data_IF_295838346782
#
_entry.id   IF_295838346782
#
_cell.length_a   1.000
_cell.length_b   1.000
_cell.length_c   1.000
_cell.angle_alpha   90.00
_cell.angle_beta   90.00
_cell.angle_gamma   90.00
#
_symmetry.space_group_name_H-M   'P 1'
#
loop_
_entity.id
_entity.type
_entity.pdbx_description
1 polymer ?
#
# COMPACT_ATOMS: atom_id res chain seq x y z
N UNK A 1 32.30 2.90 -11.00
CA UNK A 1 32.08 2.13 -10.48
C UNK A 1 32.42 2.14 -9.17
N UNK A 2 31.23 2.59 -8.10
CA UNK A 2 31.37 2.75 -7.04
C UNK A 2 31.45 1.40 -6.12
N UNK A 3 31.88 1.62 -4.80
CA UNK A 3 31.87 0.50 -4.08
C UNK A 3 31.24 0.96 -3.00
N UNK A 4 30.62 0.79 -2.65
CA UNK A 4 30.30 1.50 -0.27
C UNK A 4 30.24 -0.05 0.19
N UNK A 5 31.48 0.68 1.29
CA UNK A 5 31.44 -0.25 2.64
C UNK A 5 31.67 -1.65 2.59
N UNK A 6 32.81 -1.35 1.30
CA UNK A 6 33.93 -2.15 1.06
C UNK A 6 33.20 -3.09 0.29
N UNK A 7 31.70 -3.54 0.43
CA UNK A 7 30.82 -4.55 0.24
C UNK A 7 29.73 -4.25 -1.03
N UNK A 8 29.35 -3.61 -1.32
CA UNK A 8 28.29 -3.04 -2.49
C UNK A 8 28.39 -2.32 -3.44
N UNK A 9 28.56 -3.38 -4.92
CA UNK A 9 29.25 -2.85 -5.54
C UNK A 9 28.07 -1.87 -6.53
N UNK A 10 28.04 -0.07 -7.14
CA UNK A 10 27.01 0.33 -7.54
C UNK A 10 27.56 0.35 -8.93
N UNK A 11 26.51 0.47 -9.88
CA UNK A 11 26.80 0.81 -11.77
C UNK A 11 26.73 2.13 -11.62
N UNK A 12 26.29 3.21 -10.63
CA UNK A 12 26.08 4.47 -10.91
C UNK A 12 26.31 5.36 -10.34
N UNK A 13 27.27 6.22 -10.17
CA UNK A 13 28.34 7.11 -9.52
C UNK A 13 27.46 8.09 -8.91
N UNK A 14 26.11 8.32 -9.15
CA UNK A 14 25.53 9.49 -8.68
C UNK A 14 24.22 9.02 -8.46
N UNK A 15 24.14 8.54 -6.73
CA UNK A 15 23.01 8.20 -6.10
C UNK A 15 22.17 9.23 -5.38
N UNK A 16 20.80 9.03 -6.02
CA UNK A 16 19.97 10.61 -5.50
C UNK A 16 19.43 9.69 -4.43
N UNK A 17 18.85 10.97 -3.65
CA UNK A 17 18.55 10.38 -1.79
C UNK A 17 17.10 9.97 -2.62
N UNK A 18 16.51 8.83 -1.53
CA UNK A 18 15.50 8.22 -1.44
C UNK A 18 14.71 7.72 -2.80
N UNK A 19 15.64 7.27 -3.48
CA UNK A 19 15.73 6.10 -5.15
C UNK A 19 16.12 5.07 -4.57
N UNK A 20 15.22 3.90 -5.04
CA UNK A 20 15.98 2.58 -5.23
C UNK A 20 17.32 2.17 -5.78
N UNK A 21 18.31 1.45 -5.82
CA UNK A 21 19.45 1.26 -7.26
C UNK A 21 19.12 -0.25 -6.43
N UNK A 22 19.40 -1.21 -7.85
CA UNK A 22 19.49 -2.23 -7.72
C UNK A 22 21.56 -2.31 -7.65
N UNK A 23 21.90 -3.24 -6.71
CA UNK A 23 23.51 -3.24 -6.66
C UNK A 23 23.76 -4.52 -6.07
N UNK A 24 25.14 -4.84 -6.63
CA UNK A 24 25.32 -6.29 -6.47
C UNK A 24 26.45 -6.21 -4.46
N UNK A 25 25.61 -7.26 -3.73
CA UNK A 25 26.19 -7.34 -2.93
C UNK A 25 27.54 -8.41 -2.77
N UNK A 26 28.82 -8.03 -2.64
CA UNK A 26 29.88 -9.28 -3.21
C UNK A 26 30.08 -9.83 -2.58
N UNK A 27 29.69 -10.29 -1.31
CA UNK A 27 29.69 -10.78 0.06
C UNK A 27 29.04 -12.08 -0.19
N UNK A 28 27.59 -11.86 -0.96
CA UNK A 28 26.42 -13.00 -1.30
C UNK A 28 26.46 -13.31 -2.53
N UNK A 29 27.07 -12.61 -3.42
CA UNK A 29 27.11 -12.41 -4.43
C UNK A 29 25.30 -12.23 -5.23
N UNK A 30 24.76 -11.75 -4.72
CA UNK A 30 23.07 -11.51 -5.06
C UNK A 30 23.16 -10.14 -5.70
N UNK A 31 22.03 -10.17 -5.74
CA UNK A 31 21.42 -8.60 -6.33
C UNK A 31 20.36 -7.77 -4.61
N UNK A 32 20.31 -6.34 -4.21
CA UNK A 32 19.93 -6.56 -3.26
C UNK A 32 19.18 -4.69 -4.07
N UNK A 33 18.74 -4.03 -2.94
CA UNK A 33 18.39 -2.75 -3.25
C UNK A 33 18.59 -2.19 -2.17
N UNK A 34 19.80 -0.89 -2.87
CA UNK A 34 20.25 -0.05 -1.61
C UNK A 34 19.41 1.53 -1.77
N UNK A 35 19.13 2.17 -0.99
CA UNK A 35 18.57 3.29 -0.91
C UNK A 35 19.24 4.15 0.07
N UNK A 36 19.79 5.80 -0.58
CA UNK A 36 20.20 6.66 0.20
C UNK A 36 19.44 7.43 0.95
N UNK A 37 19.49 7.52 2.45
CA UNK A 37 19.02 8.45 3.02
C UNK A 37 19.80 9.72 3.37
N UNK A 38 18.14 10.62 3.42
CA UNK A 38 18.75 12.32 3.57
C UNK A 38 19.43 12.29 4.77
N UNK A 39 20.35 12.90 5.21
CA UNK A 39 20.80 13.41 6.81
C UNK A 39 19.96 14.80 6.58
N UNK A 40 19.01 14.77 7.57
CA UNK A 40 18.45 16.24 8.44
C UNK A 40 17.93 16.29 9.80
N UNK A 41 17.76 17.58 9.97
CA UNK A 41 17.38 17.93 11.15
C UNK A 41 15.87 17.11 11.51
N UNK A 42 15.50 16.23 11.24
CA UNK A 42 14.66 15.61 11.58
C UNK A 42 15.04 13.58 11.79
N UNK A 43 15.96 13.45 11.53
CA UNK A 43 16.82 11.75 11.77
C UNK A 43 16.94 12.22 13.34
N UNK A 44 16.52 11.27 14.36
CA UNK A 44 16.71 11.31 15.50
C UNK A 44 18.04 10.42 15.68
N UNK A 45 19.30 10.69 16.79
CA UNK A 45 20.11 10.39 17.05
C UNK A 45 19.84 8.63 17.39
N UNK A 46 18.88 8.06 18.21
CA UNK A 46 18.31 6.90 18.21
C UNK A 46 18.03 5.86 16.95
N UNK A 47 18.21 6.83 15.72
CA UNK A 47 17.50 5.98 14.29
C UNK A 47 17.97 4.69 13.94
N UNK A 48 19.77 4.69 13.93
CA UNK A 48 20.19 3.51 13.30
C UNK A 48 19.93 2.38 14.34
N UNK A 49 19.90 2.38 15.66
CA UNK A 49 19.61 1.35 16.35
C UNK A 49 18.02 1.16 16.49
N UNK A 50 17.60 1.82 16.52
CA UNK A 50 15.97 1.48 16.52
C UNK A 50 15.53 0.79 15.51
N UNK A 51 16.08 1.24 13.86
CA UNK A 51 16.06 0.66 12.02
C UNK A 51 16.50 -0.89 12.66
N UNK A 52 17.46 -0.81 13.30
CA UNK A 52 18.24 -2.51 13.47
C UNK A 52 16.99 -3.39 13.74
N UNK A 53 16.65 -2.72 15.27
CA UNK A 53 15.32 -3.49 16.17
C UNK A 53 14.52 -3.55 15.03
N UNK A 54 13.65 -2.60 14.40
CA UNK A 54 12.51 -3.09 13.64
C UNK A 54 13.08 -3.75 12.53
N UNK A 55 14.03 -3.83 11.79
CA UNK A 55 14.23 -4.83 10.71
C UNK A 55 14.45 -6.00 11.44
N UNK A 56 14.73 -6.67 12.56
CA UNK A 56 14.22 -7.93 13.05
C UNK A 56 12.76 -8.08 13.03
N UNK A 57 11.70 -7.18 13.70
CA UNK A 57 10.35 -7.12 13.46
C UNK A 57 9.75 -7.54 12.65
N UNK A 58 10.69 -6.86 10.80
CA UNK A 58 9.83 -7.06 10.09
C UNK A 58 10.13 -8.59 9.48
N UNK A 59 11.28 -9.08 9.38
CA UNK A 59 11.94 -9.93 9.29
C UNK A 59 11.00 -11.59 9.51
N UNK A 60 11.07 -10.85 11.03
CA UNK A 60 9.87 -12.20 11.42
C UNK A 60 8.40 -11.73 11.39
N UNK A 61 7.62 -11.30 10.63
CA UNK A 61 6.41 -11.14 9.74
C UNK A 61 6.69 -12.23 8.67
N UNK A 62 7.44 -12.55 8.17
CA UNK A 62 7.37 -13.78 7.39
C UNK A 62 6.45 -13.41 6.14
N UNK A 63 6.48 -11.63 5.54
CA UNK A 63 5.47 -11.63 4.69
C UNK A 63 6.06 -11.64 3.13
N UNK A 64 5.14 -11.78 2.50
CA UNK A 64 5.82 -12.25 0.61
C UNK A 64 5.88 -10.51 0.10
N UNK A 65 4.97 -10.00 0.93
CA UNK A 65 4.27 -8.45 0.78
C UNK A 65 5.18 -7.33 0.89
N UNK A 66 6.09 -7.62 1.77
CA UNK A 66 7.24 -6.41 2.91
C UNK A 66 8.70 -7.26 2.23
N UNK A 67 9.33 -6.49 2.31
CA UNK A 67 11.15 -6.08 2.15
C UNK A 67 11.97 -6.24 3.19
N UNK A 68 11.86 -7.23 3.28
CA UNK A 68 13.31 -7.12 4.65
C UNK A 68 13.96 -6.41 4.23
N UNK A 69 14.34 -5.85 5.26
CA UNK A 69 15.59 -4.73 5.64
C UNK A 69 16.88 -5.80 5.92
N UNK A 70 17.65 -6.18 5.08
CA UNK A 70 18.99 -6.93 5.26
C UNK A 70 20.40 -6.19 6.14
N UNK A 71 20.50 -4.60 5.78
CA UNK A 71 21.57 -4.32 6.15
C UNK A 71 20.97 -2.79 6.40
N UNK A 72 21.86 -1.69 7.60
CA UNK A 72 22.09 -0.46 7.40
C UNK A 72 23.49 0.11 8.16
N UNK A 73 24.10 0.79 6.96
CA UNK A 73 25.52 1.20 6.90
C UNK A 73 25.49 2.50 6.84
N UNK A 74 26.41 3.15 7.53
CA UNK A 74 26.94 4.43 7.58
C UNK A 74 28.05 4.15 6.96
N UNK A 75 28.34 5.28 5.92
CA UNK A 75 29.24 5.62 4.92
C UNK A 75 29.25 6.84 4.37
N UNK A 76 30.58 7.44 4.93
CA UNK A 76 31.20 8.53 4.39
C UNK A 76 30.05 9.87 4.88
N UNK A 77 29.58 9.41 6.09
CA UNK A 77 28.42 10.70 6.72
C UNK A 77 27.34 10.51 6.14
N UNK A 78 26.99 9.34 5.61
CA UNK A 78 25.54 8.70 4.56
C UNK A 78 25.04 7.85 5.23
N UNK A 79 23.66 7.70 5.32
CA UNK A 79 23.13 6.33 5.96
C UNK A 79 22.86 5.61 4.54
N UNK A 80 22.99 4.12 4.33
CA UNK A 80 22.08 3.76 3.29
C UNK A 80 21.20 2.60 3.93
N UNK A 81 20.32 2.06 3.48
CA UNK A 81 19.41 1.09 3.73
C UNK A 81 19.16 -0.04 2.71
N UNK A 82 19.77 -1.09 2.88
CA UNK A 82 19.64 -2.78 2.30
C UNK A 82 19.03 -3.03 2.34
N UNK A 83 18.08 -3.53 1.10
CA UNK A 83 17.01 -4.47 1.21
C UNK A 83 16.84 -4.89 0.18
N UNK A 84 15.77 -6.46 0.40
CA UNK A 84 16.25 -7.44 -0.08
C UNK A 84 15.61 -6.66 -1.73
N UNK A 85 15.94 -7.94 -3.03
CA UNK A 85 15.51 -7.46 -4.30
C UNK A 85 14.60 -7.80 -4.73
N UNK A 86 14.09 -6.84 -5.28
CA UNK A 86 12.67 -7.66 -6.06
C UNK A 86 12.27 -7.67 -7.47
N UNK A 87 12.19 -8.20 -8.56
CA UNK A 87 12.54 -8.46 -9.97
C UNK A 87 10.95 -7.75 -10.22
N UNK A 88 11.26 -6.56 -10.42
CA UNK A 88 9.80 -5.10 -10.43
C UNK A 88 9.93 -3.86 -10.40
N UNK A 89 9.35 -3.18 -11.03
CA UNK A 89 9.13 -1.88 -11.14
C UNK A 89 8.30 -1.16 -9.99
N UNK A 90 8.58 0.51 -9.38
CA UNK A 90 8.04 1.18 -8.74
C UNK A 90 6.22 1.14 -9.54
N UNK A 91 5.16 1.39 -8.42
CA UNK A 91 4.29 1.16 -8.86
C UNK A 91 3.70 2.74 -9.84
N UNK A 92 4.72 3.82 -9.28
CA UNK A 92 4.66 5.20 -9.76
C UNK A 92 5.34 4.90 -11.19
N UNK A 93 5.93 4.32 -11.52
CA UNK A 93 6.43 4.18 -12.90
C UNK A 93 5.65 3.69 -14.28
N UNK A 94 5.25 1.75 -13.06
CA UNK A 94 4.39 1.09 -13.88
C UNK A 94 2.47 2.23 -14.08
N UNK A 95 2.58 3.39 -13.23
CA UNK A 95 0.67 4.33 -13.11
C UNK A 95 1.12 5.17 -14.34
N UNK A 96 2.73 5.62 -14.74
CA UNK A 96 2.90 7.03 -15.16
C UNK A 96 3.28 5.96 -17.04
N UNK A 97 3.09 5.26 -16.93
CA UNK A 97 3.71 3.95 -18.01
C UNK A 97 2.81 3.28 -18.73
N UNK A 98 1.70 3.46 -17.99
CA UNK A 98 0.55 2.17 -18.54
C UNK A 98 -0.90 2.68 -17.60
N UNK A 99 -2.15 2.38 -18.61
CA UNK A 99 -3.17 3.18 -17.83
C UNK A 99 -3.73 1.46 -16.81
N UNK A 100 -4.08 1.21 -15.87
CA UNK A 100 -4.37 0.22 -14.98
C UNK A 100 -5.98 0.16 -15.01
N UNK A 101 -5.92 -0.78 -15.78
CA UNK A 101 -7.72 -1.53 -15.23
C UNK A 101 -8.51 -1.17 -13.61
N UNK A 102 -9.55 -1.22 -13.72
CA UNK A 102 -10.31 -1.06 -12.39
C UNK A 102 -10.02 -2.58 -11.78
N UNK A 103 -9.95 -3.20 -11.79
CA UNK A 103 -9.61 -4.59 -11.47
C UNK A 103 -8.30 -4.80 -11.06
N UNK A 104 -7.34 -4.14 -11.64
CA UNK A 104 -6.05 -4.41 -11.24
C UNK A 104 -5.94 -3.52 -10.39
N UNK A 105 -6.27 -1.99 -10.02
CA UNK A 105 -6.35 -1.39 -8.84
C UNK A 105 -6.75 -2.06 -7.92
N UNK A 106 -7.72 -2.56 -7.68
CA UNK A 106 -8.62 -3.40 -6.81
C UNK A 106 -7.69 -4.72 -6.39
N UNK A 107 -7.14 -5.35 -6.80
CA UNK A 107 -6.55 -6.56 -7.02
C UNK A 107 -5.04 -5.25 -6.30
N UNK A 108 -4.66 -4.70 -6.82
CA UNK A 108 -2.64 -4.70 -6.09
C UNK A 108 -3.78 -3.87 -4.55
N UNK A 109 -4.82 -2.61 -4.77
CA UNK A 109 -5.01 -2.40 -3.65
C UNK A 109 -5.34 -3.42 -2.23
N UNK A 110 -6.29 -4.81 -3.07
CA UNK A 110 -6.21 -6.02 -1.79
C UNK A 110 -5.37 -6.28 -1.40
N UNK A 111 -3.94 -6.29 -2.16
CA UNK A 111 -2.29 -6.83 -1.45
C UNK A 111 -1.89 -5.46 -0.20
N UNK A 112 -2.27 -4.43 -0.98
CA UNK A 112 -1.59 -3.33 0.02
C UNK A 112 -2.05 -3.14 1.23
N UNK A 113 -3.11 -3.79 0.99
CA UNK A 113 -4.31 -3.52 2.72
C UNK A 113 -3.95 -4.85 3.70
N UNK A 114 -3.44 -5.79 2.86
CA UNK A 114 -3.57 -7.10 3.82
C UNK A 114 -1.76 -7.03 4.29
N UNK A 115 -1.39 -6.72 3.32
CA UNK A 115 0.12 -6.61 3.92
C UNK A 115 -0.10 -5.73 4.88
N UNK A 116 -0.48 -4.13 5.78
CA UNK A 116 -0.24 -3.41 6.32
C UNK A 116 -1.63 -4.18 7.04
N UNK A 117 -2.30 -4.81 7.18
CA UNK A 117 -3.13 -5.63 8.48
C UNK A 117 -2.41 -6.34 8.95
N UNK A 118 -1.42 -7.38 8.32
CA UNK A 118 -0.66 -8.31 9.13
C UNK A 118 0.08 -6.96 9.56
N UNK A 119 0.79 -5.93 9.65
CA UNK A 119 1.88 -5.14 9.78
C UNK A 119 0.91 -4.43 11.43
N UNK A 120 -0.61 -4.22 11.11
CA UNK A 120 -0.56 -3.46 12.23
C UNK A 120 -1.05 -5.30 13.38
N UNK A 121 -1.38 -5.92 12.91
CA UNK A 121 -1.74 -6.83 14.19
C UNK A 121 -0.13 -6.94 14.81
N UNK A 122 1.04 -6.74 14.36
CA UNK A 122 2.30 -6.44 15.24
C UNK A 122 2.64 -5.21 15.54
N UNK A 123 1.92 -4.26 15.82
CA UNK A 123 2.04 -3.03 15.89
C UNK A 123 3.00 -2.18 15.51
N UNK A 124 3.11 -2.56 13.62
CA UNK A 124 3.75 -1.76 12.80
C UNK A 124 3.06 -1.20 11.96
N UNK A 125 3.49 0.31 11.43
CA UNK A 125 2.97 1.04 10.73
C UNK A 125 4.26 1.77 9.68
N UNK A 126 3.82 1.68 8.43
CA UNK A 126 4.55 2.54 7.15
C UNK A 126 4.90 3.83 7.71
N UNK A 127 4.16 4.65 7.55
CA UNK A 127 4.05 6.08 8.07
C UNK A 127 4.53 7.26 6.89
N UNK A 128 5.28 6.16 5.97
CA UNK A 128 6.03 7.37 4.70
C UNK A 128 5.41 6.69 3.06
N UNK A 129 4.01 5.81 3.35
CA UNK A 129 3.90 5.19 2.24
C UNK A 129 3.29 6.01 1.05
N UNK A 130 4.16 5.78 -0.44
CA UNK A 130 4.21 6.68 -1.03
C UNK A 130 3.87 5.27 -2.52
N UNK A 131 4.10 5.43 -3.90
CA UNK A 131 4.28 4.68 -5.33
C UNK A 131 5.06 4.62 -5.14
N UNK A 132 6.12 5.17 -5.27
CA UNK A 132 7.71 4.73 -5.75
C UNK A 132 8.29 3.83 -4.59
N UNK A 133 7.75 3.85 -3.34
CA UNK A 133 8.36 2.40 -2.22
C UNK A 133 7.26 1.37 -2.27
N UNK A 134 5.96 1.27 -3.36
CA UNK A 134 5.37 -0.56 -3.72
C UNK A 134 5.77 -0.86 -4.85
N UNK A 135 6.81 -1.47 -4.75
CA UNK A 135 6.99 -2.66 -6.42
C UNK A 135 6.41 -3.56 -6.87
N UNK A 136 5.95 -3.63 -8.13
CA UNK A 136 4.94 -4.51 -8.39
C UNK A 136 5.78 -5.61 -9.97
N UNK A 137 5.39 -7.10 -9.52
CA UNK A 137 5.96 -7.42 -10.98
C UNK A 137 5.20 -7.51 -11.84
N UNK A 138 5.67 -8.36 -13.03
CA UNK A 138 4.57 -8.65 -14.44
C UNK A 138 3.15 -9.13 -14.40
N UNK A 139 3.48 -9.94 -12.84
CA UNK A 139 1.94 -10.53 -12.63
C UNK A 139 1.69 -9.99 -11.75
N UNK A 140 1.61 -8.76 -11.35
CA UNK A 140 0.78 -7.75 -10.51
C UNK A 140 0.92 -8.42 -9.10
N UNK A 141 2.37 -8.94 -8.30
CA UNK A 141 2.11 -9.01 -7.30
C UNK A 141 3.29 -7.70 -6.95
N UNK A 142 3.15 -7.33 -5.29
CA UNK A 142 3.52 -6.33 -5.03
C UNK A 142 4.63 -6.55 -3.53
N UNK A 143 5.79 -5.94 -3.73
CA UNK A 143 6.74 -5.81 -2.60
C UNK A 143 6.30 -4.11 -2.17
N UNK A 144 6.49 -4.37 -0.70
CA UNK A 144 6.56 -3.04 -0.18
C UNK A 144 8.04 -2.55 0.45
N UNK A 145 8.45 -1.67 0.22
CA UNK A 145 9.13 -1.12 0.67
C UNK A 145 9.24 0.31 2.05
N UNK A 146 10.74 0.39 3.14
CA UNK A 146 10.56 1.32 3.99
C UNK A 146 9.58 1.05 4.95
N UNK A 147 9.67 -0.22 5.28
CA UNK A 147 8.63 -0.20 6.57
C UNK A 147 9.30 -0.12 7.54
N UNK A 148 8.97 -0.03 9.21
CA UNK A 148 9.93 0.48 10.12
C UNK A 148 10.82 1.86 10.19
N UNK A 149 11.15 2.90 8.62
CA UNK A 149 11.67 3.62 8.93
C UNK A 149 11.42 4.70 10.17
N UNK A 150 9.77 4.94 9.73
CA UNK A 150 9.56 5.76 10.12
C UNK A 150 9.20 5.64 12.11
N UNK A 151 8.95 4.43 12.19
CA UNK A 151 8.76 3.83 13.49
C UNK A 151 10.36 4.42 14.34
N UNK A 152 11.46 3.51 13.50
CA UNK A 152 12.73 3.51 14.11
C UNK A 152 12.85 5.31 14.42
N UNK A 153 12.26 6.27 13.55
CA UNK A 153 12.82 7.97 13.78
C UNK A 153 11.52 7.80 14.91
N UNK A 154 11.10 7.04 15.71
CA UNK A 154 10.11 7.82 16.91
C UNK A 154 8.61 7.96 16.39
N UNK A 155 8.30 7.81 15.40
CA UNK A 155 6.63 7.91 14.74
C UNK A 155 6.99 9.46 13.57
N UNK A 156 8.36 10.08 13.80
CA UNK A 156 8.83 11.27 13.27
C UNK A 156 8.64 11.07 11.70
N UNK A 157 8.36 11.29 10.61
CA UNK A 157 8.88 11.26 9.54
C UNK A 157 9.08 11.86 9.02
N UNK A 158 10.50 11.34 8.44
CA UNK A 158 11.75 12.37 7.93
C UNK A 158 11.72 13.02 7.00
N UNK A 159 10.26 13.38 6.17
CA UNK A 159 10.34 14.05 4.73
C UNK A 159 11.45 14.24 3.88
N UNK A 160 11.84 13.13 3.82
CA UNK A 160 12.63 12.84 2.60
C UNK A 160 11.84 13.41 1.39
N UNK A 161 12.92 14.19 0.50
CA UNK A 161 12.29 14.33 -1.42
C UNK A 161 10.74 15.39 -1.27
N UNK A 162 10.38 16.20 -0.39
CA UNK A 162 9.42 16.45 -0.18
C UNK A 162 8.10 15.83 -0.34
N UNK A 163 7.96 15.23 0.45
CA UNK A 163 7.04 13.95 0.36
C UNK A 163 5.35 14.61 1.50
N UNK A 164 5.65 15.64 0.86
CA UNK A 164 4.01 16.32 1.58
C UNK A 164 2.50 15.97 0.87
N UNK A 165 3.05 15.55 0.03
CA UNK A 165 1.29 15.41 -1.30
C UNK A 165 1.11 13.99 -0.28
N UNK A 166 1.80 13.01 0.00
CA UNK A 166 1.35 11.78 0.63
C UNK A 166 0.92 11.90 2.16
N UNK A 167 1.30 12.95 2.69
CA UNK A 167 0.91 13.16 4.52
C UNK A 167 -0.28 13.57 4.75
N UNK A 168 -0.79 12.89 5.41
CA UNK A 168 -2.09 12.91 6.09
C UNK A 168 -2.35 14.81 6.75
N UNK A 169 -3.59 15.25 7.27
CA UNK A 169 -3.59 16.16 7.91
C UNK A 169 -2.73 16.21 9.53
N UNK A 170 -2.79 14.71 9.91
CA UNK A 170 -2.30 14.79 11.37
C UNK A 170 -0.41 14.92 11.44
N UNK A 171 -0.24 13.77 10.17
CA UNK A 171 1.48 14.60 10.10
C UNK A 171 2.10 16.08 9.62
N UNK A 172 0.76 17.15 9.04
CA UNK A 172 1.52 17.50 8.51
C UNK A 172 1.30 19.09 9.66
N UNK A 173 0.37 18.59 10.39
CA UNK A 173 -0.35 19.56 11.77
C UNK A 173 1.43 19.34 12.91
N UNK A 174 1.70 18.30 13.30
CA UNK A 174 2.21 17.68 14.33
C UNK A 174 3.40 17.21 13.69
N UNK A 175 3.48 15.80 12.68
CA UNK A 175 4.41 15.89 12.34
C UNK A 175 5.02 14.26 13.00
N UNK A 176 3.81 13.27 13.08
CA UNK A 176 3.91 12.50 13.92
C UNK A 176 2.71 11.47 13.01
N UNK A 177 2.92 9.71 13.29
CA UNK A 177 2.54 9.36 12.24
C UNK A 177 2.21 8.63 13.27
N UNK A 178 1.26 7.63 12.95
CA UNK A 178 0.20 6.34 13.30
C UNK A 178 -0.62 5.17 12.03
N UNK A 179 -1.24 4.65 12.11
CA UNK A 179 -1.76 3.66 11.22
C UNK A 179 -2.99 4.35 10.17
N UNK A 180 -3.40 5.36 11.23
CA UNK A 180 -4.28 6.22 10.30
C UNK A 180 -3.43 7.13 9.34
N UNK A 181 -2.20 7.57 9.60
CA UNK A 181 -2.06 7.76 8.39
C UNK A 181 -1.48 7.04 6.94
N UNK A 182 -1.85 6.05 7.56
CA UNK A 182 -1.29 4.47 6.62
C UNK A 182 -2.54 4.36 5.19
N UNK A 183 -3.71 5.16 5.90
CA UNK A 183 -5.34 4.78 5.51
C UNK A 183 -5.26 5.95 4.61
N UNK A 184 -4.69 7.35 4.81
CA UNK A 184 -5.02 8.30 4.12
C UNK A 184 -3.60 8.25 3.05
N UNK A 185 -2.66 7.38 2.82
CA UNK A 185 -1.77 7.29 1.83
C UNK A 185 -1.78 6.61 0.91
N UNK A 186 -2.20 5.18 1.11
CA UNK A 186 -3.47 4.19 0.78
C UNK A 186 -4.35 5.02 0.04
N UNK A 187 -5.33 5.86 0.11
CA UNK A 187 -6.16 7.00 -0.21
C UNK A 187 -5.50 7.73 -1.54
N UNK A 188 -4.56 7.84 -0.99
CA UNK A 188 -3.62 8.71 -1.95
C UNK A 188 -3.32 7.61 -3.77
N UNK A 189 -2.53 6.62 -2.92
CA UNK A 189 -1.92 6.07 -3.70
C UNK A 189 -3.34 5.08 -4.81
N UNK A 190 -4.52 4.74 -4.33
CA UNK A 190 -5.39 4.26 -4.97
C UNK A 190 -6.27 5.39 -6.01
N UNK A 191 -6.00 6.30 -5.36
CA UNK A 191 -6.40 7.61 -6.13
C UNK A 191 -5.81 8.08 -7.74
N UNK A 192 -4.32 7.88 -7.40
CA UNK A 192 -3.35 8.43 -8.33
C UNK A 192 -3.08 6.75 -9.75
N UNK A 193 -3.72 5.58 -8.82
CA UNK A 193 -3.55 4.70 -9.67
C UNK A 193 -4.88 4.78 -10.90
N UNK A 194 -6.10 5.28 -10.15
CA UNK A 194 -7.04 5.75 -11.06
C UNK A 194 -6.86 7.01 -11.99
N UNK A 195 -6.51 7.72 -11.47
CA UNK A 195 -6.57 9.35 -12.38
C UNK A 195 -5.29 9.44 -12.92
N UNK A 196 -4.67 9.30 -12.45
CA UNK A 196 -2.99 9.62 -12.87
C UNK A 196 -2.80 11.02 -12.39
N UNK A 197 -3.05 11.81 -11.41
CA UNK A 197 -2.98 12.38 -10.73
C UNK A 197 -3.28 12.64 -8.81
N UNK A 198 -2.64 13.26 -8.03
CA UNK A 198 -2.52 13.41 -7.07
C UNK A 198 -4.78 13.86 -6.77
N UNK A 199 -4.78 13.44 -5.38
CA UNK A 199 -6.33 14.04 -5.21
C UNK A 199 -5.96 15.32 -5.05
N UNK A 200 -5.44 15.94 -4.40
CA UNK A 200 -5.56 17.30 -4.27
C UNK A 200 -3.99 18.28 -4.36
N UNK A 201 -4.14 19.36 -4.82
CA UNK A 201 -3.06 20.54 -5.39
C UNK A 201 -1.91 20.45 -4.13
N UNK A 202 -0.69 20.32 -4.71
CA UNK A 202 0.33 19.98 -4.09
C UNK A 202 0.64 21.72 -2.99
N UNK A 203 0.75 21.92 -1.72
CA UNK A 203 0.92 22.52 -1.25
C UNK A 203 2.54 23.20 -1.33
N UNK A 204 3.18 24.11 -1.42
CA UNK A 204 4.39 24.63 -1.22
C UNK A 204 5.05 24.30 0.07
N UNK A 205 3.77 24.12 1.41
CA UNK A 205 4.31 23.96 2.58
C UNK A 205 2.94 23.40 3.43
N UNK A 206 3.18 22.81 4.86
CA UNK A 206 2.45 22.33 5.32
C UNK A 206 1.02 22.80 5.66
N UNK A 207 1.01 24.35 5.69
CA UNK A 207 -0.28 24.88 5.94
C UNK A 207 -1.03 25.27 4.41
N UNK A 208 -0.16 25.36 3.56
CA UNK A 208 -0.68 25.60 2.00
C UNK A 208 -1.62 23.86 1.63
N UNK A 209 -0.82 22.93 1.86
CA UNK A 209 -1.12 21.43 1.96
C UNK A 209 -2.30 21.25 2.66
N UNK A 210 -2.52 21.24 4.19
CA UNK A 210 -3.87 21.48 4.71
C UNK A 210 -5.00 22.19 4.25
N UNK A 211 -5.14 23.28 3.89
CA UNK A 211 -5.89 24.29 2.82
C UNK A 211 -6.19 23.46 1.64
N UNK A 212 -5.36 22.83 1.10
CA UNK A 212 -5.79 22.49 -0.25
C UNK A 212 -6.70 21.28 0.05
N UNK A 213 -6.43 20.21 0.89
CA UNK A 213 -7.25 18.84 1.62
C UNK A 213 -8.32 19.62 2.26
N UNK A 214 -8.72 20.76 2.79
CA UNK A 214 -9.72 21.27 3.30
C UNK A 214 -11.00 21.55 2.08
N UNK A 215 -10.27 21.53 1.35
CA UNK A 215 -11.23 21.91 -0.13
C UNK A 215 -11.77 20.97 -0.54
N UNK A 216 -11.17 19.85 -0.31
CA UNK A 216 -11.92 18.25 -1.03
C UNK A 216 -10.83 17.80 -1.78
N UNK A 217 -11.58 16.35 -2.57
CA UNK A 217 -10.97 15.67 -3.65
C UNK A 217 -11.43 16.63 -5.14
N UNK A 218 -10.74 16.48 -6.11
CA UNK A 218 -11.05 16.93 -7.18
C UNK A 218 -11.24 15.59 -8.25
N UNK A 219 -12.25 15.09 -7.91
CA UNK A 219 -13.02 14.31 -8.95
C UNK A 219 -12.95 14.59 -10.40
N UNK A 220 -12.36 14.25 -11.41
CA UNK A 220 -12.51 13.92 -12.69
C UNK A 220 -14.20 13.35 -12.98
N UNK A 221 -15.21 13.91 -13.16
CA UNK A 221 -16.24 13.02 -14.03
C UNK A 221 -16.34 12.27 -14.74
N UNK A 222 -15.82 12.05 -15.73
CA UNK A 222 -15.54 11.56 -17.12
C UNK A 222 -15.17 9.92 -17.11
N UNK A 223 -14.43 10.15 -15.58
CA UNK A 223 -13.52 8.98 -15.74
C UNK A 223 -14.83 7.52 -14.45
N UNK A 224 -15.81 7.91 -14.19
CA UNK A 224 -16.62 7.28 -13.36
C UNK A 224 -17.66 6.01 -14.43
N UNK A 225 -17.00 5.06 -14.26
CA UNK A 225 -17.69 4.18 -14.88
C UNK A 225 -18.37 3.48 -13.57
N UNK A 226 -19.82 2.93 -13.69
CA UNK A 226 -20.33 2.43 -12.91
C UNK A 226 -19.04 0.96 -11.70
N UNK A 227 -18.19 0.86 -12.24
CA UNK A 227 -17.17 -0.15 -11.98
C UNK A 227 -16.10 0.73 -10.69
N UNK A 228 -15.75 1.95 -11.62
CA UNK A 228 -14.96 3.11 -10.70
C UNK A 228 -15.86 3.61 -9.89
N UNK A 229 -16.98 3.80 -9.32
CA UNK A 229 -17.78 4.45 -8.57
C UNK A 229 -17.56 3.84 -7.22
N UNK A 230 -17.53 2.64 -6.98
CA UNK A 230 -17.70 2.09 -5.72
C UNK A 230 -15.77 2.23 -5.00
N UNK A 231 -15.08 2.06 -6.15
CA UNK A 231 -13.40 2.43 -5.86
C UNK A 231 -13.12 3.59 -5.58
N UNK A 232 -14.35 4.97 -5.93
CA UNK A 232 -13.89 6.14 -5.21
C UNK A 232 -14.36 6.15 -4.02
N UNK A 233 -15.82 5.68 -3.95
CA UNK A 233 -16.24 5.87 -2.57
C UNK A 233 -15.52 5.12 -1.46
N UNK A 234 -14.66 3.92 -1.78
CA UNK A 234 -13.94 3.86 -1.07
C UNK A 234 -12.56 4.76 -0.34
N UNK A 235 -11.97 5.34 -1.47
CA UNK A 235 -11.06 6.74 -1.76
C UNK A 235 -11.47 7.48 -1.25
N UNK A 236 -12.76 8.51 -1.20
CA UNK A 236 -13.20 9.22 -0.39
C UNK A 236 -13.30 9.11 1.23
N UNK A 237 -13.66 7.55 1.56
CA UNK A 237 -13.82 7.48 3.00
C UNK A 237 -12.24 7.43 3.59
N UNK A 238 -11.15 7.21 2.89
CA UNK A 238 -9.98 6.56 3.07
C UNK A 238 -9.23 8.09 3.04
N UNK A 239 -9.48 9.26 2.53
CA UNK A 239 -8.85 10.64 2.32
C UNK A 239 -10.34 11.59 3.43
N UNK A 240 -11.12 10.79 4.39
CA UNK A 240 -12.17 11.87 5.00
C UNK A 240 -11.38 12.44 6.21
N UNK A 241 -11.53 13.83 6.88
CA UNK A 241 -11.52 13.90 7.82
C UNK A 241 -12.31 13.74 8.90
N UNK A 242 -13.46 13.07 8.93
CA UNK A 242 -14.70 12.23 9.66
C UNK A 242 -15.09 11.21 8.85
N UNK A 243 -15.38 10.11 9.63
CA UNK A 243 -15.97 8.97 9.05
C UNK A 243 -15.52 8.30 8.18
N UNK A 244 -13.67 8.14 8.67
CA UNK A 244 -13.18 6.95 8.37
C UNK A 244 -13.25 5.79 8.55
N UNK A 245 -12.11 4.94 7.98
CA UNK A 245 -12.15 3.51 7.91
C UNK A 245 -11.68 3.46 9.83
N UNK A 246 -12.14 2.40 10.70
CA UNK A 246 -11.28 2.24 11.81
C UNK A 246 -10.58 0.69 11.57
N UNK A 247 -10.23 0.46 10.35
CA UNK A 247 -9.31 -0.64 10.48
C UNK A 247 -9.26 -0.86 9.15
N UNK A 248 -7.84 -1.90 8.48
CA UNK A 248 -7.56 -2.83 7.22
C UNK A 248 -8.64 -4.05 7.21
N UNK A 249 -9.62 -4.84 8.18
CA UNK A 249 -10.69 -5.17 7.83
C UNK A 249 -11.62 -4.51 6.91
N UNK A 250 -11.80 -3.30 7.36
CA UNK A 250 -13.09 -2.75 6.87
C UNK A 250 -12.96 -2.59 5.43
N UNK A 251 -11.39 -1.90 5.40
CA UNK A 251 -11.06 -1.82 3.96
C UNK A 251 -11.48 -2.84 2.45
N UNK A 252 -10.78 -3.86 3.47
CA UNK A 252 -10.66 -5.57 2.87
C UNK A 252 -11.88 -5.83 2.31
N UNK A 253 -12.95 -5.66 3.58
CA UNK A 253 -14.37 -6.08 2.90
C UNK A 253 -14.85 -5.11 1.81
N UNK A 254 -14.50 -3.86 2.34
CA UNK A 254 -15.36 -2.83 1.15
C UNK A 254 -14.76 -3.29 -0.64
N UNK A 255 -13.28 -3.52 -0.49
CA UNK A 255 -12.61 -3.81 -1.58
C UNK A 255 -13.70 -4.96 -2.33
N UNK A 256 -13.63 -6.32 -1.58
CA UNK A 256 -14.34 -7.34 -1.44
C UNK A 256 -15.34 -7.12 -2.37
N UNK A 257 -15.91 -6.30 -1.35
CA UNK A 257 -17.81 -6.03 -2.14
C UNK A 257 -17.78 -5.66 -3.10
N UNK A 258 -17.22 -4.45 -4.26
CA UNK A 258 -16.95 -4.28 -5.32
C UNK A 258 -16.23 -5.43 -6.46
N UNK A 259 -15.78 -5.88 -6.23
CA UNK A 259 -15.61 -7.38 -7.01
C UNK A 259 -16.69 -8.34 -6.92
N UNK A 260 -17.86 -8.59 -6.23
CA UNK A 260 -18.71 -9.13 -6.08
C UNK A 260 -20.10 -8.83 -6.74
N UNK A 261 -20.13 -7.33 -6.68
CA UNK A 261 -21.54 -6.60 -7.25
C UNK A 261 -21.04 -6.69 -8.93
N UNK A 262 -19.67 -6.70 -9.59
CA UNK A 262 -19.28 -6.36 -10.85
C UNK A 262 -19.35 -7.55 -11.63
N UNK A 263 -18.98 -9.14 -10.58
CA UNK A 263 -19.44 -10.64 -11.50
C UNK A 263 -21.08 -10.69 -11.42
N UNK A 264 -21.56 -10.03 -10.83
CA UNK A 264 -23.26 -10.30 -10.77
C UNK A 264 -23.81 -9.32 -12.10
N UNK A 265 -23.27 -8.07 -12.56
CA UNK A 265 -23.65 -7.09 -13.57
C UNK A 265 -22.64 -8.08 -14.77
N UNK A 266 -21.75 -8.81 -15.13
CA UNK A 266 -20.99 -8.98 -15.92
C UNK A 266 -21.74 -10.64 -16.20
N UNK A 267 -21.97 -11.42 -15.34
CA UNK A 267 -23.47 -12.41 -15.30
C UNK A 267 -25.02 -12.54 -16.26
N UNK A 268 -24.95 -10.81 -15.47
CA UNK A 268 -26.58 -10.16 -16.01
C UNK A 268 -25.91 -10.25 -17.58
N UNK A 269 -25.36 -9.30 -18.00
CA UNK A 269 -25.09 -8.53 -19.15
C UNK A 269 -24.98 -9.76 -20.43
N UNK A 270 -24.59 -11.51 -20.16
CA UNK A 270 -24.34 -12.27 -21.02
C UNK A 270 -25.54 -12.69 -21.13
N UNK A 271 -26.33 -12.79 -20.16
CA UNK A 271 -27.81 -13.26 -20.17
C UNK A 271 -28.66 -13.10 -21.42
N UNK A 272 -28.18 -11.32 -21.32
CA UNK A 272 -29.22 -10.00 -22.47
C UNK A 272 -28.79 -10.24 -23.82
N UNK A 273 -27.73 -11.12 -24.04
CA UNK A 273 -27.11 -11.05 -25.54
C UNK A 273 -27.76 -12.48 -26.39
N UNK A 274 -28.43 -13.64 -25.84
CA UNK A 274 -28.73 -15.08 -26.10
C UNK A 274 -30.41 -15.24 -26.03
N UNK A 275 -31.24 -14.22 -26.28
CA UNK A 275 -32.89 -14.16 -26.64
C UNK A 275 -33.32 -15.05 -28.06
N UNK A 276 -32.70 -15.98 -28.23
CA UNK A 276 -33.39 -16.68 -28.89
C UNK A 276 -33.24 -17.81 -28.86
N UNK A 277 -34.31 -18.90 -28.46
CA UNK A 277 -34.36 -20.16 -28.04
C UNK A 277 -34.46 -20.68 -27.28
N UNK A 278 -35.78 -20.65 -26.72
CA UNK A 278 -36.69 -21.99 -25.44
C UNK A 278 -35.71 -21.50 -23.95
N UNK A 279 -37.45 -21.01 -23.24
CA UNK A 279 -37.17 -21.07 -22.34
C UNK A 279 -37.12 -22.33 -21.51
N UNK A 280 -36.36 -22.98 -20.73
CA UNK A 280 -36.61 -23.70 -19.55
C UNK A 280 -36.02 -23.02 -17.87
N UNK A 281 -37.02 -23.12 -17.37
CA UNK A 281 -37.11 -22.74 -16.06
C UNK A 281 -35.93 -23.34 -15.40
N UNK A 282 -34.89 -22.71 -14.98
CA UNK A 282 -33.44 -23.21 -14.01
C UNK A 282 -34.34 -22.44 -12.56
N UNK A 283 -34.89 -23.61 -11.76
CA UNK A 283 -35.00 -23.24 -10.33
C UNK A 283 -33.83 -22.55 -9.54
N UNK A 284 -33.91 -21.44 -9.18
CA UNK A 284 -32.66 -21.09 -8.20
C UNK A 284 -31.76 -21.90 -7.37
N UNK A 285 -30.77 -21.44 -7.17
CA UNK A 285 -30.00 -22.70 -5.82
C UNK A 285 -30.30 -22.42 -4.52
N UNK A 286 -31.69 -21.83 -4.69
CA UNK A 286 -31.69 -21.18 -2.97
C UNK A 286 -31.99 -22.26 -2.04
N UNK A 287 -31.99 -23.31 -2.41
CA UNK A 287 -32.04 -24.38 -1.55
C UNK A 287 -30.24 -25.05 -1.09
N UNK A 288 -29.07 -24.77 -2.08
CA UNK A 288 -27.69 -24.80 -1.49
C UNK A 288 -27.50 -23.62 -0.60
N UNK A 289 -28.11 -22.06 -0.61
CA UNK A 289 -27.59 -20.95 0.01
C UNK A 289 -27.83 -22.07 1.60
N UNK A 290 -29.39 -22.13 1.88
CA UNK A 290 -30.06 -22.53 2.75
C UNK A 290 -29.24 -23.72 3.79
N UNK A 291 -28.72 -24.55 2.36
CA UNK A 291 -28.09 -25.80 3.48
C UNK A 291 -26.65 -25.18 3.82
N UNK A 292 -26.22 -24.12 3.33
CA UNK A 292 -24.44 -23.45 3.71
C UNK A 292 -24.82 -22.60 5.01
N UNK A 293 -26.17 -22.29 4.99
CA UNK A 293 -26.44 -21.26 6.25
C UNK A 293 -26.67 -22.39 7.63
N UNK A 294 -27.52 -23.55 7.33
CA UNK A 294 -27.85 -24.34 8.10
C UNK A 294 -26.46 -25.20 8.70
N UNK A 295 -25.66 -25.28 8.14
CA UNK A 295 -24.33 -26.28 8.30
C UNK A 295 -23.46 -25.06 9.04
N UNK A 296 -23.54 -23.95 9.04
CA UNK A 296 -22.44 -23.05 9.30
C UNK A 296 -22.97 -22.47 11.27
N UNK A 297 -24.42 -22.58 11.26
CA UNK A 297 -25.35 -23.07 12.44
C UNK A 297 -24.95 -23.52 13.05
N UNK A 298 -24.76 -25.10 12.79
CA UNK A 298 -24.26 -26.28 13.19
C UNK A 298 -23.10 -26.11 13.79
N UNK A 299 -21.76 -25.74 13.10
CA UNK A 299 -20.54 -25.90 13.20
C UNK A 299 -20.42 -24.55 14.72
N UNK A 300 -20.83 -23.83 14.41
CA UNK A 300 -20.95 -22.41 15.75
C UNK A 300 -21.87 -22.99 17.07
N UNK A 301 -22.54 -23.92 16.70
CA UNK A 301 -23.66 -24.76 17.68
C UNK A 301 -22.39 -26.21 18.55
N UNK A 302 -21.81 -26.34 17.92
CA UNK A 302 -21.03 -27.36 18.32
C UNK A 302 -19.35 -26.51 18.59
N UNK A 303 -19.18 -25.57 18.81
CA UNK A 303 -17.59 -24.85 19.54
C UNK A 303 -18.29 -24.19 20.60
N UNK A 304 -19.62 -23.81 20.31
CA UNK A 304 -20.31 -23.34 21.66
C UNK A 304 -20.76 -24.63 22.96
N UNK A 305 -20.96 -25.63 22.29
CA UNK A 305 -20.61 -27.27 23.48
C UNK A 305 -19.48 -27.61 24.18
N UNK A 306 -18.82 -27.01 22.92
CA UNK A 306 -17.01 -27.86 23.39
C UNK A 306 -16.64 -26.47 24.57
N UNK A 307 -17.49 -25.15 24.57
CA UNK A 307 -16.45 -24.51 25.39
C UNK A 307 -17.32 -24.36 27.04
N UNK A 308 -18.84 -25.19 27.25
CA UNK A 308 -19.25 -25.25 28.17
C UNK A 308 -19.10 -26.27 29.03
#
# INVERSE_FOLDING_TARGET
>A
MLIIDDRYEVYNDNLEIDKFYKVKDIETNSYVFLKKLEQNKNIKDSFIPNLIDESTMILNLDSKYIANILDVISYESTYYVISEYFDGISLLDLVNNKDLKTNDIISISKQIVSAMKLCDERGLYHGAFRLDNVFIDKDYNIKIYDLGITKANGGVNIRMNNNIAFLCPHQLNVNYTDKESDFFAIGIIMYYCLFKKMPFKIGVNDREMLKNIDKGIDLNKDRTTALSKGLVDIIKKLLARKNKYSSYSEILIDLTKIMYVNADIVETKNTEYDEGIYIQHKKSNSFMIKLISIIMCAVVLLIVIEQL
#
